data_IF_767818304871
#
_entry.id   IF_767818304871
#
_cell.length_a   1.000
_cell.length_b   1.000
_cell.length_c   1.000
_cell.angle_alpha   90.00
_cell.angle_beta   90.00
_cell.angle_gamma   90.00
#
_symmetry.space_group_name_H-M   'P 1'
#
loop_
_entity.id
_entity.type
_entity.pdbx_description
1 polymer ?
#
# COMPACT_ATOMS: atom_id res chain seq x y z
N UNK A 1 16.00 29.23 -24.97
CA UNK A 1 14.06 28.53 -24.39
C UNK A 1 14.35 27.57 -23.75
N UNK A 2 13.94 28.24 -22.00
CA UNK A 2 14.27 26.59 -21.46
C UNK A 2 13.19 25.35 -21.81
N UNK A 3 13.90 24.00 -21.56
CA UNK A 3 13.30 22.78 -22.28
C UNK A 3 12.40 22.69 -20.72
N UNK A 4 11.10 22.73 -20.53
CA UNK A 4 10.49 22.41 -19.79
C UNK A 4 10.71 20.96 -19.42
N UNK A 5 11.51 20.23 -19.14
CA UNK A 5 11.41 18.93 -18.74
C UNK A 5 10.01 18.45 -17.91
N UNK A 6 8.99 17.62 -19.23
CA UNK A 6 8.08 17.32 -19.01
C UNK A 6 8.51 16.31 -17.99
N UNK A 7 8.35 16.25 -16.83
CA UNK A 7 8.43 14.94 -15.96
C UNK A 7 7.29 14.18 -15.91
N UNK A 8 7.12 13.18 -17.29
CA UNK A 8 5.53 12.53 -17.62
C UNK A 8 5.47 11.51 -16.76
N UNK A 9 4.49 11.88 -15.51
CA UNK A 9 4.46 10.50 -14.45
C UNK A 9 3.99 9.35 -15.02
N UNK A 10 4.98 8.53 -15.05
CA UNK A 10 4.67 7.15 -16.01
C UNK A 10 3.95 5.78 -14.88
N UNK A 11 2.66 6.39 -14.54
CA UNK A 11 1.77 5.56 -14.03
C UNK A 11 2.13 4.12 -14.43
N UNK A 12 2.80 3.30 -13.94
CA UNK A 12 2.17 1.17 -14.56
C UNK A 12 1.17 1.03 -13.68
N UNK A 13 0.73 -0.04 -14.77
CA UNK A 13 -0.43 -1.04 -14.01
C UNK A 13 -0.24 -1.62 -12.78
N UNK A 14 1.26 -1.77 -12.55
CA UNK A 14 1.20 -2.06 -10.93
C UNK A 14 1.26 -0.86 -9.75
N UNK A 15 1.85 0.07 -10.28
CA UNK A 15 1.73 1.36 -9.74
C UNK A 15 0.13 1.52 -9.51
N UNK A 16 -0.89 1.46 -10.47
CA UNK A 16 -2.47 1.73 -10.76
C UNK A 16 -2.59 0.50 -9.36
N UNK A 17 -2.63 -0.46 -9.48
CA UNK A 17 -2.75 -1.52 -8.56
C UNK A 17 -2.16 -1.17 -7.20
N UNK A 18 -1.36 -0.74 -6.53
CA UNK A 18 -0.83 -0.30 -5.62
C UNK A 18 -1.86 0.87 -5.14
N UNK A 19 -2.27 1.74 -5.86
CA UNK A 19 -2.65 2.74 -5.53
C UNK A 19 -4.15 2.60 -5.44
N UNK A 20 -5.02 1.40 -6.46
CA UNK A 20 -6.01 1.38 -5.54
C UNK A 20 -6.13 0.45 -4.62
N UNK A 21 -5.55 -0.66 -4.64
CA UNK A 21 -5.67 -1.55 -3.51
C UNK A 21 -4.88 -0.60 -2.02
N UNK A 22 -3.96 -0.02 -1.80
CA UNK A 22 -3.87 0.89 -0.64
C UNK A 22 -5.38 1.71 -0.21
N UNK A 23 -5.95 2.63 -1.28
CA UNK A 23 -6.96 3.35 -1.08
C UNK A 23 -8.27 2.54 -0.59
N UNK A 24 -8.25 1.41 -1.60
CA UNK A 24 -9.39 0.69 -0.77
C UNK A 24 -9.50 -0.09 0.34
N UNK A 25 -8.28 -0.42 0.53
CA UNK A 25 -8.05 -0.77 2.20
C UNK A 25 -7.89 0.01 3.25
N UNK A 26 -7.77 1.86 2.76
CA UNK A 26 -7.83 2.70 3.81
C UNK A 26 -8.89 3.02 3.98
N UNK A 27 -9.75 3.09 2.66
CA UNK A 27 -11.35 2.87 3.22
C UNK A 27 -11.98 2.35 3.57
N UNK A 28 -11.93 0.91 3.85
CA UNK A 28 -12.37 -0.05 4.48
C UNK A 28 -12.24 0.21 5.69
N UNK A 29 -11.19 -0.19 6.01
CA UNK A 29 -10.58 0.42 7.92
C UNK A 29 -11.55 1.40 7.79
N UNK A 30 -11.39 2.70 7.32
CA UNK A 30 -12.94 3.76 8.00
C UNK A 30 -14.12 3.57 8.08
N UNK A 31 -14.25 2.49 6.97
CA UNK A 31 -15.67 1.73 7.03
C UNK A 31 -15.98 0.92 8.58
N UNK A 32 -15.14 0.37 8.93
CA UNK A 32 -14.99 -0.48 9.41
C UNK A 32 -14.95 0.24 11.24
N UNK A 33 -14.02 1.37 11.62
CA UNK A 33 -14.11 2.70 12.21
C UNK A 33 -15.26 3.21 12.16
N UNK A 34 -16.27 3.45 11.81
CA UNK A 34 -17.51 4.16 11.81
C UNK A 34 -18.65 3.00 12.36
N UNK A 35 -18.17 1.61 12.02
CA UNK A 35 -19.43 0.92 12.37
C UNK A 35 -20.24 0.79 13.72
N UNK A 36 -21.37 1.22 14.33
CA UNK A 36 -22.12 0.64 15.64
C UNK A 36 -21.48 -0.40 16.67
N UNK A 37 -20.88 -0.46 17.74
CA UNK A 37 -20.31 -0.97 18.58
C UNK A 37 -18.74 -1.83 17.91
N UNK A 38 -18.14 -1.17 17.42
CA UNK A 38 -16.63 -1.51 17.23
C UNK A 38 -16.00 -0.92 18.25
N UNK A 39 -15.74 -2.11 18.84
CA UNK A 39 -14.32 -2.01 19.72
C UNK A 39 -13.09 -1.95 19.56
N UNK A 40 -12.34 -1.98 18.33
CA UNK A 40 -11.40 -1.81 17.68
C UNK A 40 -11.14 -0.62 17.17
N UNK A 41 -12.08 0.22 16.80
CA UNK A 41 -12.35 1.71 16.17
C UNK A 41 -10.81 2.26 15.85
N UNK A 42 -10.21 2.64 17.21
CA UNK A 42 -9.55 3.63 17.50
C UNK A 42 -7.74 2.67 16.59
N UNK A 43 -7.91 1.29 16.49
CA UNK A 43 -6.76 0.75 15.50
C UNK A 43 -7.37 0.66 13.98
N UNK A 44 -8.59 0.59 13.64
CA UNK A 44 -8.75 0.73 12.63
C UNK A 44 -8.58 2.43 11.78
N UNK A 45 -9.00 3.46 12.84
CA UNK A 45 -8.62 4.95 12.06
C UNK A 45 -7.14 4.89 12.17
N UNK A 46 -6.27 4.11 13.36
CA UNK A 46 -4.86 4.17 12.84
C UNK A 46 -4.28 4.24 11.76
N UNK A 47 -5.14 2.51 11.49
CA UNK A 47 -5.02 1.39 9.66
C UNK A 47 -5.04 2.90 8.59
N UNK A 48 -5.89 3.21 8.64
CA UNK A 48 -7.09 4.25 7.57
C UNK A 48 -5.48 5.00 7.36
N UNK A 49 -5.31 5.78 8.76
CA UNK A 49 -4.51 6.91 8.59
C UNK A 49 -2.80 6.62 8.04
N UNK A 50 -2.53 5.52 8.38
CA UNK A 50 -1.05 4.92 8.13
C UNK A 50 -1.03 4.34 6.84
N UNK A 51 -1.91 3.78 6.20
CA UNK A 51 -2.24 3.32 4.48
C UNK A 51 -2.27 4.74 3.88
N UNK A 52 -3.02 5.76 4.16
CA UNK A 52 -3.31 7.08 3.58
C UNK A 52 -1.78 7.89 3.78
N UNK A 53 -0.84 8.03 5.19
CA UNK A 53 0.06 8.46 5.03
C UNK A 53 1.73 7.94 4.39
N UNK A 54 1.27 6.56 4.19
CA UNK A 54 2.26 5.79 3.49
C UNK A 54 2.05 6.13 1.42
N UNK A 55 1.22 6.01 1.51
CA UNK A 55 0.85 6.32 0.23
C UNK A 55 0.94 7.96 -0.22
N UNK A 56 0.69 8.61 0.57
CA UNK A 56 1.56 10.17 0.21
C UNK A 56 2.97 10.10 0.31
N UNK A 57 3.10 9.43 1.06
CA UNK A 57 4.86 9.20 1.40
C UNK A 57 5.81 8.64 0.24
N UNK A 58 4.74 7.88 -0.49
CA UNK A 58 5.48 7.35 -1.74
C UNK A 58 5.53 8.27 -3.28
N UNK A 59 4.29 9.63 -3.11
CA UNK A 59 4.41 10.11 -3.86
C UNK A 59 5.15 11.55 -3.44
N UNK A 60 6.10 11.71 -2.38
CA UNK A 60 6.47 12.47 -2.43
C UNK A 60 8.02 12.89 -2.81
N UNK A 61 8.50 13.81 -3.71
CA UNK A 61 9.88 13.74 -3.95
C UNK A 61 10.41 13.89 -3.81
N UNK A 62 10.80 14.76 -2.50
CA UNK A 62 11.74 14.73 -1.09
C UNK A 62 11.87 13.76 -0.48
N UNK A 63 11.19 12.29 -0.63
CA UNK A 63 11.29 10.99 -0.35
C UNK A 63 11.33 9.79 -1.25
N UNK A 64 11.89 10.94 -2.27
CA UNK A 64 12.11 9.42 -3.71
C UNK A 64 13.41 9.16 -3.60
N UNK A 65 14.56 9.17 -3.14
CA UNK A 65 15.35 8.16 -2.22
C UNK A 65 15.38 7.48 -1.06
N UNK A 66 14.11 7.10 -0.53
CA UNK A 66 13.50 6.40 0.50
C UNK A 66 12.39 5.46 -0.13
N UNK A 67 11.91 5.98 -1.65
CA UNK A 67 10.66 5.11 -1.59
C UNK A 67 10.80 3.66 -1.88
N UNK A 68 12.36 3.01 -2.01
CA UNK A 68 12.36 1.67 -1.69
C UNK A 68 11.96 1.44 -0.16
N UNK A 69 12.63 2.40 0.60
CA UNK A 69 11.97 2.01 2.07
C UNK A 69 10.14 2.34 2.55
N UNK A 70 10.10 3.44 2.04
CA UNK A 70 8.45 3.08 2.08
C UNK A 70 7.93 2.20 1.09
N UNK A 71 7.80 1.61 0.50
CA UNK A 71 7.78 0.12 -0.16
C UNK A 71 7.53 -1.10 0.84
N UNK A 72 8.70 -1.29 0.97
CA UNK A 72 8.68 -1.94 2.41
C UNK A 72 8.16 -1.80 3.95
N UNK A 73 8.28 -1.06 3.92
CA UNK A 73 6.96 -0.11 5.37
C UNK A 73 5.73 -0.57 4.86
N UNK A 74 5.37 -0.09 3.93
CA UNK A 74 3.80 -0.68 3.78
C UNK A 74 3.81 -2.40 3.59
N UNK A 75 4.70 -2.94 2.93
CA UNK A 75 4.74 -4.43 2.84
C UNK A 75 4.82 -4.79 4.13
N UNK A 76 5.34 -4.45 4.99
CA UNK A 76 5.57 -4.71 6.89
C UNK A 76 4.12 -4.30 7.42
N UNK A 77 3.72 -3.09 7.01
CA UNK A 77 2.41 -2.96 7.53
C UNK A 77 1.50 -2.88 7.11
N UNK A 78 1.12 -3.68 6.08
CA UNK A 78 -0.15 -4.71 5.60
C UNK A 78 0.39 -6.09 5.90
N UNK A 79 1.27 -6.67 5.89
CA UNK A 79 1.43 -7.82 7.08
C UNK A 79 1.00 -7.95 7.58
N UNK A 80 1.06 -6.96 8.81
CA UNK A 80 1.03 -6.70 10.27
C UNK A 80 -0.39 -6.94 10.62
N UNK A 81 -1.16 -6.09 9.58
CA UNK A 81 -2.87 -5.89 9.31
C UNK A 81 -3.77 -6.88 9.37
N UNK A 82 -2.92 -7.75 8.30
CA UNK A 82 -3.00 -9.31 7.92
C UNK A 82 -3.32 -10.51 9.34
N UNK A 83 -1.92 -10.34 9.61
CA UNK A 83 -1.06 -11.00 11.05
C UNK A 83 -2.14 -10.64 11.91
N UNK A 84 -2.66 -9.57 12.93
CA UNK A 84 -3.32 -9.17 13.89
C UNK A 84 -4.78 -9.82 13.75
N UNK A 85 -5.18 -9.82 12.46
CA UNK A 85 -6.68 -9.98 12.33
C UNK A 85 -6.66 -10.96 12.47
N UNK A 86 -5.98 -12.56 12.18
CA UNK A 86 -5.80 -13.62 12.32
C UNK A 86 -5.61 -14.02 13.85
N UNK A 87 -4.85 -13.07 14.55
CA UNK A 87 -4.58 -13.69 16.11
C UNK A 87 -6.06 -13.20 17.31
N UNK A 88 -6.48 -11.65 16.62
CA UNK A 88 -7.77 -11.02 17.28
C UNK A 88 -9.05 -11.61 17.13
N UNK A 89 -8.81 -13.25 15.90
CA UNK A 89 -10.21 -13.84 15.76
C UNK A 89 -10.74 -13.51 14.61
N UNK A 90 -11.31 -14.54 13.69
CA UNK A 90 -11.83 -14.18 12.43
C UNK A 90 -13.12 -13.51 13.30
N UNK A 91 -13.38 -12.38 12.81
CA UNK A 91 -14.78 -11.76 12.36
C UNK A 91 -15.54 -12.73 11.39
N UNK A 92 -17.01 -12.83 11.76
CA UNK A 92 -18.00 -13.23 10.94
C UNK A 92 -18.33 -12.78 9.71
N UNK A 93 -17.98 -11.46 9.67
CA UNK A 93 -18.40 -10.27 8.52
C UNK A 93 -17.92 -10.66 6.92
N UNK A 94 -18.63 -10.67 6.25
CA UNK A 94 -17.61 -10.63 4.75
C UNK A 94 -16.97 -9.60 4.42
N UNK A 95 -17.18 -8.28 4.92
CA UNK A 95 -16.30 -7.54 4.58
C UNK A 95 -14.98 -7.81 5.19
N UNK A 96 -14.64 -8.30 6.47
CA UNK A 96 -13.00 -8.13 6.57
C UNK A 96 -12.37 -9.60 5.84
N UNK A 97 -13.04 -10.38 5.32
CA UNK A 97 -12.34 -11.48 4.30
C UNK A 97 -11.78 -10.81 2.85
N UNK A 98 -12.85 -9.92 2.38
CA UNK A 98 -12.54 -8.93 1.33
C UNK A 98 -11.44 -7.85 1.62
N UNK A 99 -11.13 -7.61 2.40
CA UNK A 99 -10.11 -6.65 2.75
C UNK A 99 -8.62 -7.78 3.06
N UNK A 100 -8.96 -8.65 3.60
CA UNK A 100 -7.38 -9.75 3.52
C UNK A 100 -7.25 -9.69 2.22
N UNK A 101 -8.04 -10.08 1.08
CA UNK A 101 -7.68 -10.46 -0.29
C UNK A 101 -6.83 -9.50 -0.92
N UNK A 102 -7.84 -7.67 -0.42
CA UNK A 102 -7.42 -6.85 -0.73
C UNK A 102 -5.71 -6.44 -0.19
N UNK A 103 -5.32 -6.76 0.28
CA UNK A 103 -4.15 -6.60 1.58
C UNK A 103 -3.32 -7.55 0.78
N UNK A 104 -3.81 -8.58 0.53
CA UNK A 104 -3.02 -9.89 -0.04
C UNK A 104 -2.44 -9.20 -1.39
N UNK A 105 -2.81 -8.88 -2.48
CA UNK A 105 -2.90 -8.05 -3.45
C UNK A 105 -2.15 -6.98 -3.46
N UNK A 106 -2.11 -6.37 -2.42
CA UNK A 106 -1.29 -5.12 -2.43
C UNK A 106 0.07 -5.34 -2.23
N UNK A 107 0.36 -6.59 -1.21
CA UNK A 107 1.88 -7.06 -1.42
C UNK A 107 2.06 -7.41 -2.02
N UNK A 108 1.56 -8.31 -3.21
CA UNK A 108 1.73 -9.36 -4.57
C UNK A 108 2.04 -8.08 -5.47
N UNK A 109 1.46 -7.06 -5.37
CA UNK A 109 1.91 -5.91 -6.60
C UNK A 109 3.69 -4.87 -5.88
N UNK A 110 3.53 -4.73 -4.77
CA UNK A 110 4.45 -4.16 -4.39
C UNK A 110 5.42 -4.90 -4.45
N UNK A 111 5.44 -6.09 -4.41
CA UNK A 111 6.70 -7.30 -4.37
C UNK A 111 6.86 -7.01 -5.56
N UNK A 112 6.00 -7.34 -6.79
CA UNK A 112 6.12 -7.68 -8.15
C UNK A 112 6.95 -6.23 -8.61
N UNK A 113 6.33 -4.97 -8.07
CA UNK A 113 7.15 -3.54 -8.71
C UNK A 113 8.76 -3.52 -8.17
N UNK A 114 8.97 -4.44 -6.80
CA UNK A 114 10.89 -4.23 -6.66
C UNK A 114 11.65 -4.91 -7.16
N UNK A 115 10.72 -6.32 -8.01
CA UNK A 115 11.09 -7.58 -8.32
C UNK A 115 11.44 -6.72 -10.22
N UNK A 116 10.71 -5.91 -10.37
CA UNK A 116 10.88 -5.48 -11.95
C UNK A 116 11.97 -4.30 -11.95
N UNK A 117 11.76 -2.98 -10.96
CA UNK A 117 13.09 -2.70 -11.16
C UNK A 117 14.12 -3.10 -10.89
N UNK A 118 14.84 -4.08 -10.12
CA UNK A 118 15.86 -4.68 -9.99
C UNK A 118 16.16 -5.27 -11.42
N UNK A 119 15.35 -5.69 -11.84
CA UNK A 119 16.03 -6.63 -13.42
C UNK A 119 16.15 -5.63 -14.50
N UNK A 120 15.46 -4.35 -14.44
CA UNK A 120 15.71 -3.24 -14.81
C UNK A 120 16.86 -3.01 -14.76
N UNK A 121 17.99 -2.67 -13.14
CA UNK A 121 19.01 -2.26 -12.71
C UNK A 121 20.21 -2.83 -13.21
N UNK A 122 19.84 -4.76 -13.50
CA UNK A 122 20.89 -5.54 -14.00
C UNK A 122 21.18 -5.61 -15.18
N UNK A 123 20.08 -5.01 -16.09
CA UNK A 123 20.55 -5.25 -17.66
C UNK A 123 21.13 -4.35 -18.39
N UNK A 124 21.17 -3.03 -17.19
CA UNK A 124 21.83 -1.71 -17.82
C UNK A 124 23.24 -1.90 -17.52
N UNK A 125 23.79 -2.88 -16.23
CA UNK A 125 25.16 -3.23 -15.84
C UNK A 125 25.73 -3.59 -16.78
N UNK A 126 25.02 -4.74 -17.35
CA UNK A 126 25.65 -5.72 -18.70
C UNK A 126 25.86 -5.13 -20.08
N UNK A 127 25.58 -3.89 -20.71
CA UNK A 127 25.41 -3.82 -21.79
C UNK A 127 26.99 -2.72 -21.59
#
# INVERSE_FOLDING_TARGET
MKQMAQTRIHIGPVQLGIIVCTLATALIHLYEAVQPGEDLRNWFILNCIGYLVLLVAWFLPQLAGFHRLVRYVLILYTAITVLMWFLIGLPSEPIGYVTKAIEVLLIIFLATEDVQERRHSLSYSAS
#
